data_IF_422985192370
#
_entry.id   IF_422985192370
#
_cell.length_a   1.000
_cell.length_b   1.000
_cell.length_c   1.000
_cell.angle_alpha   90.00
_cell.angle_beta   90.00
_cell.angle_gamma   90.00
#
_symmetry.space_group_name_H-M   'P 1'
#
loop_
_entity.id
_entity.type
_entity.pdbx_description
1 polymer ?
#
# COMPACT_ATOMS: atom_id res chain seq x y z
N UNK A 1 6.64 4.61 9.57
CA UNK A 1 6.63 5.98 8.98
C UNK A 1 4.84 5.84 8.80
N UNK A 2 4.18 7.06 9.57
CA UNK A 2 2.68 7.16 9.68
C UNK A 2 2.27 7.83 7.81
N UNK A 3 3.16 8.35 7.65
CA UNK A 3 2.88 8.72 6.38
C UNK A 3 2.91 8.71 5.09
N UNK A 4 3.52 7.57 5.30
CA UNK A 4 3.22 6.36 4.27
C UNK A 4 2.10 5.06 4.58
N UNK A 5 1.32 5.30 5.65
CA UNK A 5 -0.30 4.56 5.62
C UNK A 5 -0.90 5.15 4.69
N UNK A 6 -2.12 3.94 4.26
CA UNK A 6 -3.15 4.28 3.29
C UNK A 6 -4.50 5.07 4.64
N UNK A 7 -4.17 4.83 5.56
CA UNK A 7 -5.07 5.41 6.80
C UNK A 7 -5.90 6.64 5.98
N UNK A 8 -6.81 7.06 6.25
CA UNK A 8 -7.78 8.15 6.43
C UNK A 8 -6.97 9.61 7.38
N UNK A 9 -6.54 10.20 6.92
CA UNK A 9 -5.59 10.98 7.87
C UNK A 9 -6.37 12.47 7.37
N UNK A 10 -7.03 13.19 8.24
CA UNK A 10 -7.50 14.37 8.39
C UNK A 10 -6.58 15.00 7.08
N UNK A 11 -5.42 15.55 7.08
CA UNK A 11 -5.00 16.22 6.32
C UNK A 11 -4.93 15.56 4.85
N UNK A 12 -4.82 14.63 4.49
CA UNK A 12 -5.56 13.79 2.99
C UNK A 12 -6.30 14.32 2.50
N UNK A 13 -7.85 13.93 2.92
CA UNK A 13 -8.84 14.70 3.03
C UNK A 13 -8.79 16.89 2.59
N UNK A 14 -8.06 17.68 3.50
CA UNK A 14 -7.65 18.89 2.68
C UNK A 14 -7.81 18.70 1.46
N UNK A 15 -6.28 18.25 0.94
CA UNK A 15 -6.01 18.65 -0.29
C UNK A 15 -7.21 17.81 -1.30
N UNK A 16 -8.04 16.47 -1.35
CA UNK A 16 -8.92 16.68 -1.85
C UNK A 16 -10.13 17.67 -1.89
N UNK A 17 -10.27 17.76 -0.90
CA UNK A 17 -11.17 19.17 -1.27
C UNK A 17 -10.64 20.53 -1.26
N UNK A 18 -9.70 20.72 -1.50
CA UNK A 18 -8.69 21.58 -2.14
C UNK A 18 -9.14 21.22 -3.92
N UNK A 19 -8.69 20.45 -4.06
CA UNK A 19 -8.62 20.01 -5.55
C UNK A 19 -10.22 19.56 -6.07
N UNK A 20 -10.91 19.26 -5.93
CA UNK A 20 -12.00 19.08 -5.92
C UNK A 20 -12.77 20.69 -5.83
N UNK A 21 -12.56 21.73 -5.08
CA UNK A 21 -13.04 22.98 -5.97
C UNK A 21 -12.19 23.46 -6.89
N UNK A 22 -11.11 23.46 -6.99
CA UNK A 22 -10.14 23.87 -7.67
C UNK A 22 -10.73 23.08 -9.35
N UNK A 23 -10.98 21.81 -9.58
CA UNK A 23 -11.65 21.51 -10.96
C UNK A 23 -12.94 21.80 -10.94
N UNK A 24 -13.49 22.12 -10.36
CA UNK A 24 -15.28 22.00 -9.97
C UNK A 24 -15.01 23.85 -11.45
N UNK A 25 -13.83 25.02 -10.45
CA UNK A 25 -14.17 25.53 -11.10
C UNK A 25 -13.62 26.00 -12.35
N UNK A 26 -12.48 25.52 -12.27
CA UNK A 26 -11.80 25.22 -14.12
C UNK A 26 -12.68 24.47 -14.38
N UNK A 27 -13.84 23.52 -14.49
CA UNK A 27 -14.73 23.21 -14.98
C UNK A 27 -15.50 23.87 -15.82
N UNK A 28 -16.49 24.70 -14.85
CA UNK A 28 -17.54 25.52 -15.01
C UNK A 28 -16.91 26.56 -15.84
N UNK A 29 -15.51 27.21 -15.66
CA UNK A 29 -14.67 28.13 -16.76
C UNK A 29 -14.33 27.32 -17.78
N UNK A 30 -14.18 26.11 -18.57
CA UNK A 30 -14.03 25.69 -19.31
C UNK A 30 -15.56 25.24 -20.01
N UNK A 31 -16.80 25.06 -19.10
CA UNK A 31 -17.83 25.04 -19.87
C UNK A 31 -18.72 25.95 -20.12
N UNK A 32 -18.09 27.36 -19.85
CA UNK A 32 -18.36 28.66 -20.07
C UNK A 32 -17.69 28.89 -21.24
N UNK A 33 -16.47 29.04 -21.49
CA UNK A 33 -15.72 29.02 -22.61
C UNK A 33 -16.10 28.32 -23.78
N UNK A 34 -16.43 27.09 -23.51
CA UNK A 34 -17.11 26.30 -24.48
C UNK A 34 -18.10 26.31 -25.57
N UNK A 35 -18.97 26.87 -24.58
CA UNK A 35 -20.45 27.31 -24.96
C UNK A 35 -20.78 28.63 -25.43
N UNK A 36 -19.52 29.46 -25.28
CA UNK A 36 -20.00 30.65 -25.51
C UNK A 36 -20.18 30.70 -27.04
N UNK A 37 -20.96 31.96 -27.59
CA UNK A 37 -21.49 32.04 -28.92
C UNK A 37 -20.43 32.84 -29.67
N UNK A 38 -20.59 32.98 -30.96
CA UNK A 38 -19.75 33.67 -31.53
C UNK A 38 -19.73 35.71 -31.80
N UNK A 39 -21.01 35.90 -31.01
CA UNK A 39 -21.71 36.81 -31.10
C UNK A 39 -20.85 37.71 -29.73
N UNK A 40 -20.16 36.93 -29.13
CA UNK A 40 -19.46 38.09 -27.68
C UNK A 40 -18.39 38.18 -28.35
N UNK A 41 -17.43 38.27 -29.47
CA UNK A 41 -16.59 39.08 -29.72
C UNK A 41 -15.23 38.64 -29.51
N UNK A 42 -14.90 37.54 -28.30
CA UNK A 42 -14.25 36.83 -27.93
C UNK A 42 -13.22 35.83 -28.19
N UNK A 43 -13.72 35.19 -28.96
CA UNK A 43 -12.72 34.23 -30.16
C UNK A 43 -11.86 34.59 -30.86
N UNK A 44 -11.11 35.54 -31.06
CA UNK A 44 -10.49 36.26 -31.93
C UNK A 44 -9.10 36.00 -30.89
N UNK A 45 -9.69 35.95 -29.25
CA UNK A 45 -8.22 36.05 -28.39
C UNK A 45 -8.39 34.85 -27.47
N UNK A 46 -9.34 33.78 -27.97
CA UNK A 46 -9.42 32.37 -27.67
C UNK A 46 -8.78 31.28 -28.56
N UNK A 47 -8.54 30.30 -28.15
CA UNK A 47 -8.15 28.76 -28.68
C UNK A 47 -9.28 28.74 -29.46
N UNK A 48 -8.87 27.53 -31.00
CA UNK A 48 -10.15 27.20 -31.57
C UNK A 48 -11.30 26.49 -30.96
N UNK A 49 -12.32 26.19 -31.11
CA UNK A 49 -13.15 25.59 -30.58
C UNK A 49 -13.26 24.25 -30.43
N UNK A 50 -12.24 23.64 -31.74
CA UNK A 50 -11.92 22.59 -31.62
C UNK A 50 -10.83 21.81 -30.96
N UNK A 51 -10.47 22.80 -29.74
CA UNK A 51 -9.43 22.54 -28.42
C UNK A 51 -10.93 21.87 -27.37
N UNK A 52 -11.90 22.47 -27.76
CA UNK A 52 -12.95 21.87 -26.26
C UNK A 52 -13.38 20.64 -26.23
N UNK A 53 -13.01 19.82 -27.35
CA UNK A 53 -13.27 18.65 -27.89
C UNK A 53 -11.74 17.60 -27.88
N UNK A 54 -10.51 18.19 -28.54
CA UNK A 54 -9.57 17.64 -28.02
C UNK A 54 -8.72 17.38 -26.57
N UNK A 55 -9.46 18.75 -25.93
CA UNK A 55 -8.40 18.38 -24.61
C UNK A 55 -8.52 17.79 -23.65
N UNK A 56 -10.46 17.27 -23.62
CA UNK A 56 -10.81 16.25 -23.00
C UNK A 56 -10.44 14.74 -23.04
N UNK A 57 -10.20 14.92 -24.95
CA UNK A 57 -9.55 13.66 -25.36
C UNK A 57 -8.13 13.35 -25.11
N UNK A 58 -7.37 13.87 -24.59
CA UNK A 58 -5.98 14.46 -24.52
C UNK A 58 -5.09 13.61 -22.74
N UNK A 59 -6.77 14.13 -22.08
CA UNK A 59 -6.07 13.73 -20.33
C UNK A 59 -7.29 12.66 -20.64
N UNK A 60 -8.33 11.96 -21.26
CA UNK A 60 -8.52 10.84 -21.12
C UNK A 60 -7.38 9.60 -21.72
N UNK A 61 -7.14 9.92 -23.26
CA UNK A 61 -6.15 9.31 -23.51
C UNK A 61 -4.64 9.11 -22.76
N UNK A 62 -4.20 9.94 -22.20
CA UNK A 62 -2.69 10.23 -21.04
C UNK A 62 -3.28 9.20 -19.86
N UNK A 63 -4.75 9.42 -19.19
CA UNK A 63 -5.64 8.52 -18.16
C UNK A 63 -5.41 7.25 -18.40
N UNK A 64 -5.67 6.61 -19.46
CA UNK A 64 -5.58 5.07 -19.90
C UNK A 64 -4.61 4.87 -20.02
N UNK A 65 -3.22 5.48 -20.93
CA UNK A 65 -1.91 5.19 -20.89
C UNK A 65 -0.75 5.44 -19.42
N UNK A 66 -1.96 5.90 -18.53
CA UNK A 66 -1.07 6.28 -17.09
C UNK A 66 -1.22 4.59 -16.47
N UNK A 67 -3.06 4.84 -16.46
CA UNK A 67 -3.89 3.24 -15.64
C UNK A 67 -3.33 2.33 -16.38
N UNK A 68 -3.22 2.10 -17.40
CA UNK A 68 -2.83 0.48 -18.34
C UNK A 68 -1.48 0.32 -18.45
N UNK A 69 -0.82 0.87 -18.89
CA UNK A 69 0.80 1.03 -19.47
C UNK A 69 2.22 1.39 -18.27
N UNK A 70 1.53 2.92 -17.73
CA UNK A 70 3.01 3.08 -16.88
C UNK A 70 2.61 2.45 -15.61
N UNK A 71 1.58 2.62 -14.91
CA UNK A 71 1.26 2.44 -13.43
C UNK A 71 1.54 0.88 -13.42
N UNK A 72 1.30 -0.36 -14.43
CA UNK A 72 1.77 -1.72 -14.30
C UNK A 72 3.05 -1.67 -14.32
N UNK A 73 3.55 -1.38 -15.65
CA UNK A 73 5.46 -1.28 -16.17
C UNK A 73 5.75 -0.92 -14.24
N UNK A 74 5.79 0.09 -14.23
CA UNK A 74 6.37 0.68 -12.83
C UNK A 74 5.85 0.01 -11.43
N UNK A 75 4.85 -0.69 -11.36
CA UNK A 75 4.50 -1.80 -10.50
C UNK A 75 5.33 -3.18 -11.29
N UNK A 76 5.55 -3.27 -12.06
CA UNK A 76 6.64 -5.12 -12.55
C UNK A 76 7.70 -4.41 -12.34
N UNK A 77 8.33 -3.18 -12.59
CA UNK A 77 9.64 -2.99 -12.49
C UNK A 77 10.29 -2.85 -11.28
N UNK A 78 9.42 -2.90 -9.92
CA UNK A 78 9.29 -2.61 -8.29
C UNK A 78 9.27 -4.12 -7.77
N UNK A 79 8.74 -4.72 -8.52
CA UNK A 79 8.62 -5.96 -8.51
C UNK A 79 9.97 -7.40 -8.08
N UNK A 80 10.27 -7.95 -7.18
CA UNK A 80 11.36 -8.93 -7.15
C UNK A 80 10.96 -9.47 -8.28
N UNK A 81 12.54 -10.36 -9.09
CA UNK A 81 12.18 -11.63 -10.21
C UNK A 81 11.29 -12.47 -9.86
N UNK A 82 10.14 -12.53 -10.86
CA UNK A 82 9.59 -13.86 -10.60
C UNK A 82 9.83 -15.20 -10.58
N UNK A 83 11.32 -15.15 -10.56
CA UNK A 83 11.92 -16.84 -10.37
C UNK A 83 12.48 -16.87 -9.11
N UNK A 84 12.47 -15.37 -8.33
CA UNK A 84 13.14 -15.46 -6.94
C UNK A 84 12.19 -15.69 -5.98
N UNK A 85 12.66 -16.95 -4.40
CA UNK A 85 12.46 -17.12 -3.96
C UNK A 85 11.32 -15.94 -2.78
N UNK A 86 11.91 -14.81 -3.13
CA UNK A 86 11.16 -13.57 -2.46
C UNK A 86 10.05 -12.84 -2.79
N UNK A 87 9.46 -13.89 -3.71
CA UNK A 87 8.16 -13.26 -4.88
C UNK A 87 7.05 -14.26 -3.67
N UNK A 88 7.71 -15.41 -3.64
CA UNK A 88 6.40 -16.28 -2.72
C UNK A 88 6.60 -16.11 -1.19
N UNK A 89 8.04 -16.35 -0.41
CA UNK A 89 7.94 -16.30 0.74
C UNK A 89 9.05 -15.35 1.14
N UNK A 90 9.19 -14.32 2.27
CA UNK A 90 9.92 -13.66 2.97
C UNK A 90 11.19 -14.21 3.36
N UNK A 91 12.39 -14.53 3.30
CA UNK A 91 13.32 -15.09 4.10
C UNK A 91 13.36 -15.19 5.24
N UNK A 92 13.64 -13.35 5.42
CA UNK A 92 13.98 -13.29 6.65
C UNK A 92 13.05 -13.57 7.91
N UNK A 93 11.58 -13.52 7.26
CA UNK A 93 10.88 -14.49 8.81
C UNK A 93 10.54 -15.95 8.33
N UNK A 94 10.96 -16.32 7.49
CA UNK A 94 10.63 -17.92 7.53
C UNK A 94 12.22 -18.83 7.91
N UNK A 95 13.17 -18.23 7.65
CA UNK A 95 14.54 -18.53 7.81
C UNK A 95 15.21 -18.11 9.12
N UNK A 96 16.23 -19.09 9.99
CA UNK A 96 17.08 -18.37 11.48
C UNK A 96 17.77 -17.13 10.55
N UNK A 97 17.80 -15.96 11.71
CA UNK A 97 18.91 -14.85 11.35
C UNK A 97 20.13 -15.35 10.77
N UNK A 98 20.65 -15.05 9.57
CA UNK A 98 21.91 -15.07 8.99
C UNK A 98 21.65 -16.13 8.25
N UNK A 99 20.51 -17.03 7.67
CA UNK A 99 21.09 -18.05 7.10
C UNK A 99 20.66 -17.23 5.47
N UNK A 100 21.37 -17.78 4.62
CA UNK A 100 20.45 -18.01 3.11
C UNK A 100 19.48 -18.56 2.41
N UNK A 101 18.68 -18.76 1.81
CA UNK A 101 17.46 -19.73 0.88
C UNK A 101 18.22 -20.73 -0.03
N UNK A 102 18.61 -22.16 0.69
CA UNK A 102 19.15 -22.65 -1.12
C UNK A 102 17.96 -23.68 -0.90
N UNK A 103 17.01 -24.02 -0.52
CA UNK A 103 16.12 -25.14 -0.70
C UNK A 103 14.49 -25.18 0.21
N UNK A 104 13.38 -25.45 -0.33
CA UNK A 104 12.13 -25.68 0.20
C UNK A 104 12.54 -26.78 1.42
N UNK A 105 13.29 -27.56 1.43
CA UNK A 105 13.11 -28.25 2.84
C UNK A 105 13.70 -27.57 4.20
N UNK A 106 14.44 -26.49 3.70
CA UNK A 106 14.79 -25.44 5.16
C UNK A 106 13.69 -25.21 5.66
N UNK A 107 12.51 -24.79 4.85
CA UNK A 107 11.14 -24.38 5.48
C UNK A 107 10.33 -25.34 6.38
N UNK A 108 10.52 -26.42 5.72
CA UNK A 108 9.71 -27.46 6.43
C UNK A 108 10.33 -28.36 7.95
N UNK A 109 11.84 -27.82 8.06
CA UNK A 109 12.98 -27.96 9.46
C UNK A 109 12.63 -27.41 10.45
N UNK A 110 11.81 -25.72 9.59
CA UNK A 110 12.03 -24.30 10.61
C UNK A 110 10.93 -24.65 11.63
N UNK A 111 9.82 -25.55 11.30
CA UNK A 111 8.62 -26.02 11.91
C UNK A 111 9.04 -26.59 13.47
N UNK A 112 9.99 -27.00 13.28
CA UNK A 112 10.44 -27.73 14.68
C UNK A 112 11.62 -27.30 15.64
N UNK A 113 11.61 -26.18 15.02
CA UNK A 113 12.62 -24.76 16.28
C UNK A 113 11.63 -24.70 17.58
N UNK A 114 11.55 -24.55 18.38
CA UNK A 114 11.08 -24.10 19.36
C UNK A 114 11.88 -22.60 19.77
N UNK A 115 11.14 -21.52 18.89
CA UNK A 115 11.49 -20.65 19.45
C UNK A 115 11.41 -20.48 21.33
N UNK A 116 12.78 -20.28 21.44
CA UNK A 116 12.85 -20.13 23.07
C UNK A 116 12.50 -18.99 23.60
N UNK A 117 11.53 -18.70 24.27
CA UNK A 117 10.64 -17.83 24.74
C UNK A 117 11.75 -17.69 25.91
N UNK A 118 12.47 -16.64 26.07
CA UNK A 118 13.25 -15.90 27.58
C UNK A 118 11.84 -15.90 28.39
N UNK A 119 11.87 -16.73 29.33
CA UNK A 119 11.36 -16.54 30.60
C UNK A 119 11.31 -15.60 30.93
N UNK A 120 10.44 -14.81 31.26
CA UNK A 120 10.55 -12.97 31.97
C UNK A 120 11.06 -13.26 33.31
N UNK A 121 12.41 -12.57 33.50
CA UNK A 121 12.91 -12.38 35.13
C UNK A 121 12.58 -11.51 35.73
N UNK A 122 12.06 -11.59 36.83
CA UNK A 122 11.55 -10.82 37.93
C UNK A 122 12.66 -9.42 37.58
N UNK A 123 11.88 -8.33 37.76
CA UNK A 123 12.31 -7.22 37.85
C UNK A 123 12.24 -6.08 38.86
N UNK A 124 13.51 -6.07 40.43
CA UNK A 124 12.89 -5.38 41.23
C UNK A 124 13.27 -3.93 41.08
N UNK A 125 12.00 -3.64 41.63
CA UNK A 125 12.05 -1.89 41.66
C UNK A 125 12.47 -1.17 42.29
N UNK A 126 13.20 0.15 42.14
CA UNK A 126 13.98 1.23 42.94
C UNK A 126 12.73 1.27 44.23
N UNK A 127 11.53 1.62 43.11
CA UNK A 127 10.48 2.89 43.60
C UNK A 127 9.68 2.43 44.44
N UNK A 128 9.16 1.16 44.27
CA UNK A 128 8.39 0.32 45.52
C UNK A 128 8.95 -1.08 46.29
N UNK A 129 10.55 -0.93 46.17
CA UNK A 129 11.24 -1.76 46.46
C UNK A 129 10.76 -3.02 47.13
N UNK A 130 9.92 -3.71 45.94
CA UNK A 130 9.00 -4.94 45.66
C UNK A 130 9.75 -5.54 43.90
N UNK A 131 9.53 -6.82 43.94
CA UNK A 131 9.94 -7.52 42.77
C UNK A 131 8.55 -7.65 41.85
N UNK A 132 8.98 -7.05 40.83
CA UNK A 132 7.54 -7.13 39.16
C UNK A 132 7.88 -8.09 38.49
N UNK A 133 6.66 -9.27 38.02
CA UNK A 133 6.34 -9.93 37.26
C UNK A 133 5.85 -9.00 36.22
N UNK A 134 6.88 -8.58 34.75
CA UNK A 134 6.21 -8.08 33.96
C UNK A 134 4.90 -9.22 33.54
N UNK A 135 3.73 -8.33 32.93
CA UNK A 135 2.89 -8.75 32.46
C UNK A 135 3.12 -8.99 31.06
N UNK A 136 3.78 -10.14 30.78
CA UNK A 136 3.78 -10.66 29.04
C UNK A 136 2.12 -11.20 28.64
N UNK A 137 1.43 -10.19 27.50
CA UNK A 137 0.42 -10.58 27.05
C UNK A 137 1.42 -11.39 25.67
N UNK A 138 1.12 -12.83 26.05
CA UNK A 138 1.43 -13.81 24.63
C UNK A 138 1.80 -13.14 23.62
N UNK A 139 2.46 -12.82 22.78
CA UNK A 139 2.71 -12.22 21.37
C UNK A 139 1.79 -13.18 20.56
N UNK A 140 1.41 -12.29 19.78
CA UNK A 140 0.32 -12.46 18.78
C UNK A 140 1.05 -13.03 17.86
N UNK A 141 0.57 -14.31 18.02
CA UNK A 141 0.83 -14.68 17.22
C UNK A 141 1.50 -14.17 16.04
N UNK A 142 2.91 -14.38 15.24
CA UNK A 142 3.18 -13.47 13.86
C UNK A 142 1.87 -14.32 13.07
N UNK A 143 1.25 -13.37 12.05
CA UNK A 143 0.44 -13.49 11.22
C UNK A 143 0.77 -14.53 9.96
N UNK A 144 0.86 -16.01 10.52
CA UNK A 144 1.39 -16.87 9.54
C UNK A 144 0.23 -17.17 8.81
N UNK A 145 0.56 -17.22 7.40
CA UNK A 145 -0.29 -17.85 6.01
C UNK A 145 -1.12 -18.64 6.72
N UNK A 146 -2.41 -18.56 7.31
CA UNK A 146 -3.68 -19.61 7.32
C UNK A 146 -3.07 -20.81 6.27
N UNK A 147 -1.96 -21.70 7.34
CA UNK A 147 -2.01 -22.70 6.51
C UNK A 147 -3.13 -23.57 6.64
N UNK A 148 -3.57 -23.47 4.75
CA UNK A 148 -4.50 -24.21 4.37
C UNK A 148 -4.74 -25.61 4.99
N UNK A 149 -3.64 -26.19 5.30
CA UNK A 149 -3.52 -27.42 6.04
C UNK A 149 -3.74 -27.39 7.26
N UNK A 150 -3.86 -26.41 8.16
CA UNK A 150 -4.15 -25.86 9.81
C UNK A 150 -5.67 -26.02 9.75
N UNK A 151 -6.43 -25.40 8.69
CA UNK A 151 -7.80 -25.38 8.51
C UNK A 151 -8.33 -26.71 8.36
N UNK A 152 -7.84 -27.18 7.02
CA UNK A 152 -8.16 -28.53 6.37
C UNK A 152 -8.06 -29.52 8.02
N UNK A 153 -6.82 -29.67 9.01
CA UNK A 153 -6.83 -30.46 9.97
C UNK A 153 -7.89 -30.35 11.03
N UNK A 154 -8.04 -28.75 10.95
CA UNK A 154 -9.27 -28.12 12.18
C UNK A 154 -10.56 -28.71 12.09
N UNK A 155 -10.63 -28.93 10.60
CA UNK A 155 -12.00 -28.78 9.99
C UNK A 155 -12.41 -30.92 9.53
N UNK A 156 -11.32 -31.34 9.81
CA UNK A 156 -11.69 -32.72 9.03
C UNK A 156 -11.21 -34.11 10.43
N UNK A 157 -10.50 -33.27 11.22
CA UNK A 157 -10.29 -33.84 12.72
C UNK A 157 -11.01 -33.17 13.74
#
# INVERSE_FOLDING_TARGET
MPEHSPAPTPHRAIYGFAFYMLFTVLFIVYVAWALLPFEFGLQPYLPDKYFAVFVPFLVLMFAWFFAFLIYPAINMSLTVNVDSIHSVVDPKLALPKGTAFTSWSQLKNSKDSPTKQKKPTPINCNMCKTSHKPITRAPIAPLRFLDLQEVNTAYYN
#
